data_IF_663603029581
#
_entry.id   IF_663603029581
#
_cell.length_a   1.000
_cell.length_b   1.000
_cell.length_c   1.000
_cell.angle_alpha   90.00
_cell.angle_beta   90.00
_cell.angle_gamma   90.00
#
_symmetry.space_group_name_H-M   'P 1'
#
loop_
_entity.id
_entity.type
_entity.pdbx_description
1 polymer ?
#
# COMPACT_ATOMS: atom_id res chain seq x y z
N UNK A 1 2.45 8.09 -11.67
CA UNK A 1 3.75 7.20 -13.09
C UNK A 1 4.28 8.15 -13.58
N UNK A 2 5.30 8.17 -14.10
CA UNK A 2 6.30 8.97 -14.48
C UNK A 2 7.81 8.30 -14.99
N UNK A 3 8.85 9.12 -15.53
CA UNK A 3 9.79 8.46 -16.27
C UNK A 3 10.67 7.78 -15.39
N UNK A 4 11.28 6.38 -15.85
CA UNK A 4 12.44 5.48 -14.75
C UNK A 4 13.20 6.15 -15.06
N UNK A 5 13.83 6.71 -15.76
CA UNK A 5 15.51 6.66 -16.40
C UNK A 5 15.86 6.10 -17.02
N UNK A 6 15.99 4.53 -17.16
CA UNK A 6 16.01 3.48 -18.37
C UNK A 6 15.55 3.59 -19.85
N UNK A 7 14.73 4.57 -19.97
CA UNK A 7 13.78 4.40 -20.92
C UNK A 7 12.45 3.80 -20.99
N UNK A 8 11.96 4.03 -20.17
CA UNK A 8 10.68 3.59 -19.75
C UNK A 8 9.96 4.37 -18.65
N UNK A 9 8.72 4.11 -17.88
CA UNK A 9 8.40 4.41 -16.88
C UNK A 9 7.80 4.01 -15.50
N UNK A 10 7.92 4.31 -14.95
CA UNK A 10 7.93 3.90 -13.13
C UNK A 10 6.48 3.89 -12.63
N UNK A 11 5.75 3.41 -12.07
CA UNK A 11 4.14 3.03 -11.11
C UNK A 11 5.21 3.15 -9.87
N UNK A 12 3.89 4.02 -9.19
CA UNK A 12 3.74 3.99 -7.51
C UNK A 12 2.19 3.82 -7.06
N UNK A 13 2.16 3.29 -6.10
CA UNK A 13 0.85 2.92 -5.82
C UNK A 13 0.35 3.51 -4.27
N UNK A 14 -0.88 4.30 -4.21
CA UNK A 14 -0.95 4.14 -2.53
C UNK A 14 -2.16 3.45 -2.32
N UNK A 15 -2.80 3.02 -1.20
CA UNK A 15 -3.95 2.34 -0.30
C UNK A 15 -4.25 3.01 0.43
N UNK A 16 -5.37 3.48 0.29
CA UNK A 16 -6.03 4.01 1.05
C UNK A 16 -7.27 3.05 1.95
N UNK A 17 -7.22 2.50 2.71
CA UNK A 17 -8.42 1.40 3.39
C UNK A 17 -9.56 2.03 4.56
N UNK A 18 -10.24 2.14 4.73
CA UNK A 18 -11.19 2.24 5.64
C UNK A 18 -11.75 1.00 6.05
N UNK A 19 -11.50 0.93 7.63
CA UNK A 19 -12.29 -0.07 8.26
C UNK A 19 -13.00 1.17 9.93
N UNK A 20 -13.77 1.48 9.44
CA UNK A 20 -14.85 2.60 10.46
C UNK A 20 -15.01 2.03 11.65
N UNK A 21 -15.57 0.71 11.97
CA UNK A 21 -15.60 -0.71 12.76
C UNK A 21 -14.74 -0.91 13.77
N UNK A 22 -13.59 -0.81 13.31
CA UNK A 22 -11.82 -0.91 13.52
C UNK A 22 -11.11 0.15 14.15
N UNK A 23 -10.40 -0.08 15.78
CA UNK A 23 -9.48 0.76 15.87
C UNK A 23 -8.31 0.98 15.05
N UNK A 24 -7.48 2.03 15.02
CA UNK A 24 -6.63 2.51 14.34
C UNK A 24 -5.54 1.62 14.56
N UNK A 25 -4.95 0.92 15.76
CA UNK A 25 -4.05 -0.03 15.85
C UNK A 25 -4.42 -1.37 15.26
N UNK A 26 -5.56 -1.84 15.29
CA UNK A 26 -5.86 -2.72 15.05
C UNK A 26 -6.30 -2.72 13.43
N UNK A 27 -6.19 -1.86 12.81
CA UNK A 27 -6.76 -1.54 11.87
C UNK A 27 -5.16 -1.29 10.89
N UNK A 28 -4.47 -0.42 11.36
CA UNK A 28 -3.14 -0.74 10.64
C UNK A 28 -2.24 -2.47 11.03
N UNK A 29 -2.43 -3.31 11.84
CA UNK A 29 -1.72 -4.58 11.58
C UNK A 29 -2.65 -5.28 10.81
N UNK A 30 -3.83 -5.27 10.75
CA UNK A 30 -4.71 -5.79 9.75
C UNK A 30 -4.49 -5.61 8.15
N UNK A 31 -4.06 -4.66 7.97
CA UNK A 31 -3.47 -4.00 6.57
C UNK A 31 -2.53 -4.44 6.14
N UNK A 32 -1.49 -4.50 7.20
CA UNK A 32 0.01 -4.62 6.99
C UNK A 32 0.34 -6.22 7.02
N UNK A 33 -0.58 -6.86 7.51
CA UNK A 33 -1.41 -8.15 7.31
C UNK A 33 -1.57 -8.62 5.92
N UNK A 34 -2.28 -7.91 5.65
CA UNK A 34 -3.00 -7.94 4.64
C UNK A 34 -2.18 -7.79 3.20
N UNK A 35 -1.37 -7.13 3.28
CA UNK A 35 -0.12 -6.54 2.46
C UNK A 35 0.75 -7.97 2.32
N UNK A 36 0.87 -8.53 3.38
CA UNK A 36 1.74 -9.66 2.98
C UNK A 36 1.76 -10.95 2.69
N UNK A 37 0.30 -10.92 2.04
CA UNK A 37 -0.60 -12.41 1.74
C UNK A 37 -1.23 -12.14 0.47
N UNK A 38 -1.24 -10.50 0.29
CA UNK A 38 -2.40 -9.90 -0.55
C UNK A 38 -1.19 -10.45 -2.15
N UNK A 39 -2.12 -10.97 -3.19
CA UNK A 39 -1.06 -11.40 -4.44
C UNK A 39 -0.95 -10.49 -5.23
N UNK A 40 -1.61 -8.98 -5.69
CA UNK A 40 -1.15 -7.86 -6.11
C UNK A 40 0.28 -7.50 -5.47
N UNK A 41 0.23 -7.23 -4.09
CA UNK A 41 1.12 -6.72 -3.17
C UNK A 41 2.88 -7.25 -3.41
N UNK A 42 2.42 -8.90 -3.31
CA UNK A 42 4.05 -9.87 -3.41
C UNK A 42 3.90 -9.84 -5.07
N UNK A 43 3.30 -8.94 -5.87
CA UNK A 43 3.71 -9.18 -7.52
C UNK A 43 4.89 -7.98 -7.90
N UNK A 44 4.14 -6.91 -6.93
CA UNK A 44 4.67 -5.64 -7.27
C UNK A 44 5.73 -5.20 -6.16
N UNK A 45 6.06 -6.37 -5.03
CA UNK A 45 7.38 -5.83 -4.01
C UNK A 45 8.30 -5.54 -4.40
N UNK A 46 8.96 -4.83 -3.94
CA UNK A 46 10.66 -4.50 -4.48
C UNK A 46 10.54 -4.40 -6.48
N UNK A 47 9.32 -4.48 -6.60
CA UNK A 47 9.53 -3.67 -7.91
C UNK A 47 8.97 -1.84 -8.21
N UNK A 48 8.20 -1.63 -7.37
CA UNK A 48 7.52 -0.27 -7.02
C UNK A 48 7.29 -0.09 -6.24
N UNK A 49 6.95 1.78 -5.30
CA UNK A 49 6.48 1.67 -4.59
C UNK A 49 5.24 1.65 -3.90
N UNK A 50 4.76 1.01 -2.92
CA UNK A 50 3.62 0.51 -2.47
C UNK A 50 3.43 1.26 -0.83
N UNK A 51 2.48 2.67 -0.47
CA UNK A 51 2.05 2.98 0.22
C UNK A 51 0.85 2.72 1.13
N UNK A 52 0.33 2.12 2.29
CA UNK A 52 -0.15 1.98 2.85
C UNK A 52 -1.14 2.95 3.79
N UNK A 53 -2.27 3.71 3.45
CA UNK A 53 -2.92 4.52 4.60
C UNK A 53 -4.40 4.20 4.81
N UNK A 54 -4.42 3.58 6.25
CA UNK A 54 -6.00 2.99 6.38
C UNK A 54 -6.46 4.63 7.03
N UNK A 55 -7.21 4.47 6.65
CA UNK A 55 -8.28 5.90 7.11
C UNK A 55 -8.89 5.80 8.01
N UNK A 56 -7.94 6.52 9.02
CA UNK A 56 -8.23 6.47 10.48
C UNK A 56 -6.92 6.63 11.05
N UNK A 57 -5.96 6.85 10.65
CA UNK A 57 -4.70 7.42 10.67
C UNK A 57 -4.13 8.39 9.49
N UNK A 58 -4.62 9.85 9.75
CA UNK A 58 -3.86 10.61 9.08
C UNK A 58 -2.64 11.17 9.85
N UNK A 59 -1.81 11.54 8.83
CA UNK A 59 -0.23 11.33 10.00
C UNK A 59 -0.15 12.77 10.55
#
# INVERSE_FOLDING_TARGET
MGANGEGGYGLAVELEVSLPAVDAATAQALVEAAHQVCPYSNATRGNIEVKLSPAGVAA
#
